data_IF_943725649780
#
_entry.id   IF_943725649780
#
_cell.length_a   1.000
_cell.length_b   1.000
_cell.length_c   1.000
_cell.angle_alpha   90.00
_cell.angle_beta   90.00
_cell.angle_gamma   90.00
#
_symmetry.space_group_name_H-M   'P 1'
#
loop_
_entity.id
_entity.type
_entity.pdbx_description
1 polymer ?
#
# COMPACT_ATOMS: atom_id res chain seq x y z
N UNK A 1 15.53 -1.74 -16.69
CA UNK A 1 15.40 -0.89 -16.63
C UNK A 1 16.86 0.02 -16.38
N UNK A 2 16.72 1.81 -16.72
CA UNK A 2 17.85 2.02 -16.57
C UNK A 2 18.36 2.39 -15.02
N UNK A 3 19.26 2.71 -14.24
CA UNK A 3 19.67 3.45 -13.64
C UNK A 3 18.98 4.69 -13.03
N UNK A 4 19.03 5.57 -13.88
CA UNK A 4 18.18 6.82 -14.53
C UNK A 4 16.60 7.00 -13.91
N UNK A 5 16.23 5.93 -14.44
CA UNK A 5 14.50 5.14 -14.40
C UNK A 5 14.36 5.00 -13.24
N UNK A 6 15.22 3.74 -12.64
CA UNK A 6 14.82 3.33 -11.11
C UNK A 6 14.77 4.40 -9.90
N UNK A 7 15.86 5.82 -10.10
CA UNK A 7 15.76 6.42 -9.30
C UNK A 7 14.49 7.68 -9.34
N UNK A 8 14.17 7.78 -10.72
CA UNK A 8 12.87 8.21 -11.15
C UNK A 8 11.78 8.11 -10.50
N UNK A 9 11.77 6.61 -10.60
CA UNK A 9 10.24 5.82 -10.09
C UNK A 9 10.20 5.96 -8.20
N UNK A 10 11.42 5.73 -7.68
CA UNK A 10 11.60 6.36 -6.59
C UNK A 10 11.23 7.18 -5.86
N UNK A 11 11.23 8.29 -6.57
CA UNK A 11 11.34 10.13 -6.55
C UNK A 11 9.56 10.18 -6.78
N UNK A 12 9.22 9.84 -7.95
CA UNK A 12 7.77 9.62 -7.82
C UNK A 12 7.16 9.32 -6.76
N UNK A 13 7.40 7.98 -6.27
CA UNK A 13 6.86 7.07 -5.07
C UNK A 13 6.94 8.73 -3.82
N UNK A 14 8.35 8.96 -3.80
CA UNK A 14 8.58 9.77 -2.35
C UNK A 14 7.26 11.13 -2.48
N UNK A 15 7.55 11.69 -3.77
CA UNK A 15 6.40 12.98 -4.16
C UNK A 15 5.08 12.24 -2.70
N UNK A 16 4.72 11.00 -2.83
CA UNK A 16 3.24 11.03 -2.31
C UNK A 16 2.97 10.56 -0.54
N UNK A 17 4.36 10.86 0.06
CA UNK A 17 4.81 10.95 1.33
C UNK A 17 3.83 11.79 2.15
N UNK A 18 3.42 11.10 2.82
CA UNK A 18 2.35 11.80 4.30
C UNK A 18 1.31 12.26 3.73
N UNK A 19 1.04 11.26 2.55
CA UNK A 19 -0.07 11.46 1.73
C UNK A 19 -1.31 10.28 2.17
N UNK A 20 -2.68 10.38 1.63
CA UNK A 20 -3.61 8.93 1.75
C UNK A 20 -3.67 8.66 0.46
N UNK A 21 -3.75 7.87 -0.30
CA UNK A 21 -4.18 6.78 -1.36
C UNK A 21 -5.63 5.92 -0.97
N UNK A 22 -6.65 6.55 -1.56
CA UNK A 22 -8.01 5.96 -1.58
C UNK A 22 -8.29 5.34 -2.75
N UNK A 23 -8.89 3.48 -2.68
CA UNK A 23 -9.46 2.88 -3.72
C UNK A 23 -11.31 3.70 -3.92
N UNK A 24 -11.08 3.76 -5.19
CA UNK A 24 -12.48 4.15 -5.94
C UNK A 24 -12.84 3.14 -6.65
N UNK A 25 -13.77 3.16 -7.01
CA UNK A 25 -14.70 2.30 -8.32
C UNK A 25 -15.49 3.13 -9.37
N UNK A 26 -15.47 4.36 -9.16
CA UNK A 26 -16.32 5.05 -9.84
C UNK A 26 -15.45 6.22 -10.04
N UNK A 27 -16.12 7.42 -11.15
CA UNK A 27 -14.72 8.44 -11.93
C UNK A 27 -15.76 9.51 -10.43
N UNK A 28 -17.02 9.29 -9.72
CA UNK A 28 -17.25 10.27 -9.18
C UNK A 28 -16.95 10.30 -7.53
N UNK A 29 -16.58 8.75 -6.78
CA UNK A 29 -15.91 8.35 -5.77
C UNK A 29 -14.36 9.19 -6.15
N UNK A 30 -13.68 9.13 -7.03
CA UNK A 30 -12.20 9.25 -7.83
C UNK A 30 -12.15 10.88 -6.99
N UNK A 31 -13.34 11.69 -8.07
CA UNK A 31 -13.53 13.24 -7.36
C UNK A 31 -13.68 13.51 -6.14
N UNK A 32 -14.26 12.72 -5.16
CA UNK A 32 -14.45 12.22 -3.61
C UNK A 32 -13.50 12.79 -3.30
N UNK A 33 -12.68 11.43 -3.24
CA UNK A 33 -11.11 11.49 -3.20
C UNK A 33 -10.28 12.37 -3.07
N UNK A 34 -10.32 13.32 -4.43
CA UNK A 34 -9.28 14.12 -5.14
C UNK A 34 -10.11 15.38 -4.55
N UNK A 35 -11.17 15.66 -3.92
CA UNK A 35 -11.54 17.21 -3.45
C UNK A 35 -11.11 16.68 -1.63
N UNK A 36 -11.37 15.51 -0.98
CA UNK A 36 -11.02 15.57 0.34
C UNK A 36 -9.20 15.85 0.64
N UNK A 37 -8.44 15.28 -0.60
CA UNK A 37 -7.00 15.50 -0.83
C UNK A 37 -6.20 15.02 -0.86
N UNK A 38 -6.86 13.76 -1.49
CA UNK A 38 -5.90 12.17 -1.74
C UNK A 38 -5.12 12.54 -2.32
N UNK A 39 -3.71 12.11 -1.96
CA UNK A 39 -2.18 12.45 -2.82
C UNK A 39 -2.37 11.36 -4.22
N UNK A 40 -3.19 10.76 -4.07
CA UNK A 40 -3.40 9.22 -5.55
C UNK A 40 -4.72 8.40 -5.03
N UNK A 41 -5.64 7.90 -6.30
CA UNK A 41 -6.52 7.16 -6.10
C UNK A 41 -5.64 5.50 -7.06
N UNK A 42 -6.59 4.52 -6.15
CA UNK A 42 -6.50 3.17 -6.79
C UNK A 42 -7.68 2.77 -7.33
N UNK A 43 -7.46 2.62 -8.58
CA UNK A 43 -8.89 2.25 -9.28
C UNK A 43 -9.14 0.90 -9.04
N UNK A 44 -10.38 1.04 -8.77
CA UNK A 44 -10.88 -1.26 -8.53
C UNK A 44 -12.04 -1.23 -8.86
N UNK A 45 -12.47 -2.00 -9.96
CA UNK A 45 -14.28 -2.67 -10.05
C UNK A 45 -14.42 -2.86 -8.80
N UNK A 46 -14.12 -3.38 -7.99
CA UNK A 46 -14.14 -3.78 -6.31
C UNK A 46 -13.36 -3.45 -5.51
N UNK A 47 -13.86 -3.02 -4.37
CA UNK A 47 -12.88 -3.10 -2.90
C UNK A 47 -12.70 -4.37 -2.30
N UNK A 48 -11.91 -4.25 -1.53
CA UNK A 48 -10.96 -5.46 -1.03
C UNK A 48 -11.98 -6.34 -0.34
N UNK A 49 -13.38 -5.15 0.66
CA UNK A 49 -14.16 -6.00 1.35
C UNK A 49 -15.19 -6.86 0.62
N UNK A 50 -15.74 -6.00 -0.41
CA UNK A 50 -16.30 -6.04 -1.94
C UNK A 50 -15.68 -8.10 -2.28
N UNK A 51 -14.07 -7.70 -2.43
CA UNK A 51 -13.75 -8.72 -3.22
C UNK A 51 -14.08 -10.03 -2.48
N UNK A 52 -13.99 -9.82 -0.77
CA UNK A 52 -13.80 -11.10 -0.34
C UNK A 52 -15.45 -11.31 0.11
N UNK A 53 -16.43 -10.64 -0.10
CA UNK A 53 -17.61 -11.50 -0.21
C UNK A 53 -18.02 -12.02 -1.47
N UNK A 54 -17.60 -11.79 -2.34
CA UNK A 54 -18.05 -12.36 -3.98
C UNK A 54 -16.95 -13.55 -3.99
N UNK A 55 -15.80 -13.92 -3.12
CA UNK A 55 -15.20 -14.74 -3.31
C UNK A 55 -14.53 -15.10 -5.05
N UNK A 56 -14.31 -15.93 -5.17
CA UNK A 56 -13.65 -16.65 -6.08
C UNK A 56 -12.71 -15.81 -7.09
N UNK A 57 -12.50 -16.12 -7.95
CA UNK A 57 -10.68 -15.55 -8.49
C UNK A 57 -10.59 -14.04 -8.71
N UNK A 58 -10.46 -13.24 -8.10
CA UNK A 58 -10.23 -11.86 -8.52
C UNK A 58 -9.01 -11.26 -9.23
N UNK A 59 -9.18 -10.37 -11.00
CA UNK A 59 -8.26 -10.36 -11.24
C UNK A 59 -8.36 -8.69 -11.63
N UNK A 60 -7.40 -8.53 -12.47
CA UNK A 60 -7.41 -7.23 -12.82
C UNK A 60 -8.55 -6.35 -13.54
N UNK A 61 -8.49 -5.23 -13.11
CA UNK A 61 -10.40 -4.18 -13.94
C UNK A 61 -9.85 -3.74 -14.76
N UNK A 62 -10.91 -3.77 -15.32
CA UNK A 62 -11.45 -3.31 -16.93
C UNK A 62 -10.55 -2.01 -17.18
N UNK A 63 -9.64 -2.14 -18.10
CA UNK A 63 -9.08 -0.84 -18.56
C UNK A 63 -9.76 0.61 -18.70
N UNK A 64 -11.37 -0.02 -19.66
CA UNK A 64 -11.84 1.06 -19.87
C UNK A 64 -12.60 1.97 -18.46
N UNK A 65 -13.01 1.00 -17.28
CA UNK A 65 -13.36 1.90 -16.29
C UNK A 65 -12.08 2.68 -15.72
N UNK A 66 -10.93 2.01 -15.76
CA UNK A 66 -9.47 3.14 -14.82
C UNK A 66 -9.50 4.05 -15.87
N UNK A 67 -9.58 3.99 -17.30
CA UNK A 67 -9.40 5.02 -18.05
C UNK A 67 -10.62 5.99 -17.61
N UNK A 68 -11.53 5.86 -17.38
CA UNK A 68 -12.24 6.49 -17.15
C UNK A 68 -12.12 7.33 -15.57
N UNK A 69 -11.65 6.78 -14.47
CA UNK A 69 -10.84 7.45 -13.46
C UNK A 69 -9.96 8.39 -13.87
N UNK A 70 -8.57 8.01 -14.79
CA UNK A 70 -7.52 9.20 -15.24
C UNK A 70 -8.41 10.37 -15.93
N UNK A 71 -9.50 9.97 -16.44
CA UNK A 71 -10.28 11.35 -17.20
C UNK A 71 -11.08 12.09 -15.90
N UNK A 72 -11.19 11.28 -14.65
CA UNK A 72 -12.04 12.81 -13.78
C UNK A 72 -11.16 12.97 -13.21
N UNK A 73 -10.34 12.72 -12.76
CA UNK A 73 -9.36 13.30 -11.95
C UNK A 73 -8.09 14.15 -12.37
N UNK A 74 -7.00 14.86 -11.64
CA UNK A 74 -5.75 15.50 -11.83
C UNK A 74 -4.22 14.64 -10.77
N UNK A 75 -5.47 13.81 -10.27
CA UNK A 75 -3.97 13.09 -9.02
C UNK A 75 -3.73 11.56 -9.63
N UNK A 76 -2.33 11.43 -9.14
CA UNK A 76 -2.34 10.16 -9.93
C UNK A 76 -2.81 8.87 -9.57
N UNK A 77 -3.19 7.67 -10.06
CA UNK A 77 -3.84 6.74 -10.69
C UNK A 77 -3.13 5.83 -10.53
N UNK A 78 -3.39 4.28 -9.33
CA UNK A 78 -3.19 3.24 -9.35
C UNK A 78 -3.97 2.61 -9.35
N UNK A 79 -3.32 1.02 -10.36
CA UNK A 79 -3.96 0.17 -10.93
C UNK A 79 -3.46 -1.19 -9.90
N UNK A 80 -3.36 -2.24 -9.95
CA UNK A 80 -3.71 -3.22 -8.83
C UNK A 80 -3.31 -4.42 -10.47
N UNK A 81 -2.56 -5.50 -10.88
CA UNK A 81 -2.44 -7.00 -11.07
C UNK A 81 -2.01 -7.97 -10.23
N UNK A 82 -2.43 -8.95 -10.31
CA UNK A 82 -2.31 -10.22 -10.00
C UNK A 82 -0.96 -11.06 -9.87
N UNK A 83 -0.48 -11.19 -8.33
CA UNK A 83 0.96 -11.44 -8.34
C UNK A 83 1.71 -12.48 -9.36
N UNK A 84 2.92 -12.15 -9.82
CA UNK A 84 3.46 -12.32 -11.32
C UNK A 84 2.65 -12.50 -12.53
N UNK A 85 1.61 -11.81 -12.38
CA UNK A 85 0.92 -11.38 -13.68
C UNK A 85 1.71 -10.30 -14.62
N UNK A 86 2.74 -10.84 -15.34
CA UNK A 86 3.26 -9.91 -15.83
C UNK A 86 2.68 -9.32 -17.79
N UNK A 87 1.60 -10.05 -17.66
CA UNK A 87 0.59 -9.77 -18.92
C UNK A 87 -0.36 -8.07 -18.41
N UNK A 88 -0.53 -8.58 -16.81
CA UNK A 88 -1.24 -7.44 -16.80
C UNK A 88 -1.06 -6.11 -16.54
N UNK A 89 0.58 -6.46 -16.06
CA UNK A 89 1.55 -5.09 -15.80
C UNK A 89 1.68 -4.41 -17.00
N UNK A 90 1.52 -5.16 -18.41
CA UNK A 90 2.11 -4.75 -19.55
C UNK A 90 0.97 -3.69 -19.87
N UNK A 91 -0.70 -4.67 -19.84
CA UNK A 91 -1.86 -3.62 -20.18
C UNK A 91 -2.10 -2.48 -19.57
N UNK A 92 -1.73 -2.83 -18.37
CA UNK A 92 -1.63 -1.31 -17.34
C UNK A 92 -0.89 -0.13 -17.52
N UNK A 93 -0.02 -0.90 -17.78
CA UNK A 93 1.48 0.33 -18.80
C UNK A 93 1.14 0.98 -20.20
N UNK A 94 0.28 0.07 -21.10
CA UNK A 94 -0.41 0.49 -22.57
C UNK A 94 -1.17 1.46 -21.80
N UNK A 95 -1.76 1.61 -20.88
CA UNK A 95 -3.14 2.64 -20.70
C UNK A 95 -2.23 4.06 -20.34
N UNK A 96 -1.34 4.27 -19.89
CA UNK A 96 -0.17 5.21 -19.55
C UNK A 96 -0.74 5.24 -18.21
N UNK A 97 -1.02 4.24 -16.94
CA UNK A 97 -0.99 4.05 -15.35
C UNK A 97 0.40 4.96 -14.72
N UNK A 98 -0.17 5.17 -13.85
CA UNK A 98 1.17 6.42 -13.01
C UNK A 98 1.49 5.36 -12.31
N UNK A 99 1.21 4.48 -11.33
CA UNK A 99 1.67 3.30 -10.21
C UNK A 99 1.17 2.15 -10.63
N UNK A 100 1.48 0.51 -10.66
CA UNK A 100 1.11 -0.42 -10.47
C UNK A 100 1.44 -1.36 -9.03
N UNK A 101 0.66 -1.55 -8.66
CA UNK A 101 0.37 -2.39 -7.63
C UNK A 101 0.27 -3.90 -7.56
N UNK A 102 1.50 -4.75 -7.84
CA UNK A 102 1.54 -6.03 -8.06
C UNK A 102 0.93 -6.77 -6.61
N UNK A 103 -0.20 -6.95 -6.33
CA UNK A 103 -1.06 -7.04 -5.04
C UNK A 103 -1.74 -8.02 -4.94
N UNK A 104 -1.15 -8.67 -3.63
CA UNK A 104 -1.87 -9.75 -2.96
C UNK A 104 -3.26 -10.08 -2.90
N UNK A 105 -4.22 -8.68 -2.71
CA UNK A 105 -5.50 -8.62 -3.14
C UNK A 105 -5.99 -9.29 -3.97
N UNK A 106 -6.04 -9.48 -5.05
CA UNK A 106 -6.57 -10.18 -6.33
C UNK A 106 -5.54 -11.80 -5.90
N UNK A 107 -6.63 -12.80 -6.54
CA UNK A 107 -5.69 -13.83 -6.47
C UNK A 107 -4.47 -13.97 -7.19
N UNK A 108 -3.70 -14.42 -6.83
CA UNK A 108 -1.93 -14.66 -7.65
C UNK A 108 -2.10 -15.53 -8.90
N UNK A 109 -1.43 -15.26 -9.68
CA UNK A 109 -1.53 -15.77 -10.75
C UNK A 109 -0.25 -16.96 -10.88
N UNK A 110 0.88 -16.47 -10.16
CA UNK A 110 2.43 -17.19 -9.72
C UNK A 110 2.07 -17.11 -7.86
N UNK A 111 2.64 -18.71 -7.56
CA UNK A 111 2.75 -18.94 -6.12
C UNK A 111 4.22 -18.61 -6.16
N UNK A 112 4.71 -18.81 -7.27
CA UNK A 112 6.75 -18.64 -6.91
C UNK A 112 7.62 -17.37 -7.28
N UNK A 113 6.93 -16.67 -8.34
CA UNK A 113 7.63 -15.49 -8.82
C UNK A 113 6.59 -14.19 -9.07
N UNK A 114 7.45 -12.95 -8.71
CA UNK A 114 7.16 -11.95 -8.82
C UNK A 114 7.12 -11.21 -10.08
N UNK A 115 6.33 -10.49 -10.68
CA UNK A 115 6.63 -9.85 -11.86
C UNK A 115 8.57 -9.33 -11.65
N UNK A 116 9.41 -8.98 -12.53
CA UNK A 116 10.08 -8.36 -12.80
C UNK A 116 9.68 -7.22 -13.16
N UNK A 117 10.09 -5.77 -12.34
CA UNK A 117 9.93 -4.66 -12.48
C UNK A 117 10.24 -4.07 -13.16
N UNK A 118 12.05 -4.27 -13.44
CA UNK A 118 13.05 -3.44 -13.87
C UNK A 118 12.42 -3.58 -15.37
N UNK A 119 11.47 -4.49 -15.75
CA UNK A 119 11.35 -4.28 -17.56
C UNK A 119 10.24 -3.02 -17.88
N UNK A 120 10.09 -2.77 -16.70
CA UNK A 120 8.94 -1.72 -16.72
C UNK A 120 9.23 0.00 -16.23
N UNK A 121 8.78 1.02 -17.23
CA UNK A 121 9.30 2.40 -17.35
C UNK A 121 7.96 3.20 -16.10
N UNK A 122 6.60 2.02 -15.18
CA UNK A 122 6.29 2.49 -14.39
C UNK A 122 6.26 2.04 -13.02
N UNK A 123 6.40 3.26 -11.82
CA UNK A 123 6.68 2.77 -10.57
C UNK A 123 5.57 1.73 -10.28
N UNK A 124 6.28 0.69 -9.31
CA UNK A 124 5.62 -0.30 -9.27
C UNK A 124 5.30 -0.36 -7.56
N UNK A 125 4.41 -0.66 -6.60
CA UNK A 125 3.72 -0.82 -4.95
C UNK A 125 3.90 -2.10 -5.12
N UNK A 126 4.72 -2.58 -3.68
CA UNK A 126 3.95 -4.28 -3.55
C UNK A 126 4.14 -3.84 -2.20
N UNK A 127 3.05 -5.10 -1.22
CA UNK A 127 2.68 -5.18 0.07
C UNK A 127 3.82 -5.92 0.62
N UNK A 128 4.61 -5.85 2.06
CA UNK A 128 5.20 -6.36 2.52
C UNK A 128 5.25 -7.06 4.14
N UNK A 129 5.11 -7.86 4.79
CA UNK A 129 4.55 -8.18 6.05
C UNK A 129 6.25 -7.73 7.08
N UNK A 130 7.57 -8.20 6.79
CA UNK A 130 8.70 -8.05 7.16
C UNK A 130 9.77 -7.43 6.18
N UNK A 131 11.02 -7.18 6.71
CA UNK A 131 11.90 -6.83 6.30
C UNK A 131 12.19 -7.22 4.88
N UNK A 132 12.55 -8.98 5.25
CA UNK A 132 13.09 -9.71 3.86
C UNK A 132 12.49 -9.73 2.99
N UNK A 133 11.17 -9.78 3.06
CA UNK A 133 9.82 -9.85 2.07
C UNK A 133 9.76 -7.83 1.47
N UNK A 134 10.26 -7.47 1.89
CA UNK A 134 10.50 -5.81 1.42
C UNK A 134 11.31 -5.88 0.93
N UNK A 135 12.59 -6.03 0.86
CA UNK A 135 13.80 -6.13 0.67
C UNK A 135 13.95 -6.72 -0.88
N UNK A 136 13.61 -8.09 -0.59
CA UNK A 136 12.69 -9.06 -2.23
C UNK A 136 12.07 -8.13 -3.01
N UNK A 137 11.24 -7.53 -2.62
CA UNK A 137 10.20 -6.75 -3.23
C UNK A 137 10.81 -5.76 -4.40
N UNK A 138 11.63 -4.54 -3.41
CA UNK A 138 13.01 -3.95 -3.92
C UNK A 138 13.80 -4.18 -5.06
N UNK A 139 14.45 -5.23 -4.38
CA UNK A 139 15.27 -6.32 -5.74
C UNK A 139 14.93 -6.29 -6.85
N UNK A 140 13.43 -6.60 -7.01
CA UNK A 140 12.97 -6.72 -8.39
C UNK A 140 12.37 -5.91 -8.87
N UNK A 141 12.91 -4.37 -8.11
CA UNK A 141 12.34 -2.91 -9.40
C UNK A 141 11.41 -2.26 -8.15
N UNK A 142 10.27 -2.98 -6.93
CA UNK A 142 9.52 -1.92 -6.24
C UNK A 142 10.44 -0.80 -6.22
N UNK A 143 9.28 0.48 -6.40
CA UNK A 143 9.62 2.00 -5.91
C UNK A 143 8.91 2.41 -4.94
N UNK A 144 8.08 1.45 -3.95
CA UNK A 144 7.56 1.67 -2.72
C UNK A 144 6.64 0.48 -2.15
N UNK A 145 7.04 0.67 -0.85
CA UNK A 145 6.59 -0.84 -0.05
C UNK A 145 5.49 -0.27 0.85
N UNK A 146 4.42 -1.11 1.01
CA UNK A 146 2.92 -0.86 1.81
C UNK A 146 2.97 -2.18 2.29
N UNK A 147 3.11 -2.12 4.17
CA UNK A 147 2.10 -3.22 4.71
C UNK A 147 1.60 -4.48 4.07
N UNK A 148 0.74 -5.87 4.10
CA UNK A 148 -0.06 -6.32 3.67
C UNK A 148 -0.98 -5.93 4.35
N UNK A 149 -1.10 -6.31 5.81
CA UNK A 149 -2.35 -5.81 6.61
C UNK A 149 -3.26 -7.02 5.87
N UNK A 150 -4.92 -6.79 6.52
CA UNK A 150 -5.72 -7.78 5.68
C UNK A 150 -6.68 -6.76 5.20
N UNK A 151 -6.74 -6.49 4.14
CA UNK A 151 -7.87 -5.18 3.23
C UNK A 151 -8.96 -6.29 3.08
N UNK A 152 -9.99 -5.16 3.16
CA UNK A 152 -11.36 -4.66 3.39
C UNK A 152 -11.95 -5.60 5.03
N UNK A 153 -11.14 -5.77 5.52
CA UNK A 153 -11.54 -6.63 7.07
C UNK A 153 -11.83 -4.83 8.67
N UNK A 154 -11.85 -3.36 8.12
CA UNK A 154 -12.06 -2.70 8.65
C UNK A 154 -11.17 -2.83 10.01
N UNK A 155 -10.22 -4.06 9.69
CA UNK A 155 -9.48 -4.04 11.52
C UNK A 155 -8.02 -3.79 11.14
N UNK A 156 -7.16 -2.94 11.52
CA UNK A 156 -5.77 -2.72 11.28
C UNK A 156 -4.43 -3.46 11.63
N UNK A 157 -5.08 -4.50 12.66
CA UNK A 157 -4.24 -5.07 13.46
C UNK A 157 -3.36 -5.88 12.61
N UNK A 158 -3.29 -6.47 11.80
CA UNK A 158 -2.25 -6.86 10.82
C UNK A 158 -1.13 -6.03 10.02
N UNK A 159 -2.04 -4.50 9.74
CA UNK A 159 -1.35 -3.78 9.18
C UNK A 159 -0.08 -3.26 10.50
N UNK A 160 -0.81 -3.08 11.70
CA UNK A 160 0.27 -2.49 12.83
C UNK A 160 1.03 -3.62 13.15
N UNK A 161 0.54 -5.20 13.19
CA UNK A 161 1.83 -6.29 13.45
C UNK A 161 2.94 -5.98 12.15
N UNK A 162 2.62 -5.92 10.83
CA UNK A 162 3.39 -5.87 10.05
C UNK A 162 4.74 -4.56 10.35
N UNK A 163 4.13 -3.43 10.37
CA UNK A 163 4.69 -2.26 10.75
C UNK A 163 5.91 -2.37 11.66
N UNK A 164 5.66 -3.15 12.77
CA UNK A 164 6.16 -3.22 14.31
C UNK A 164 7.20 -4.19 14.03
N UNK A 165 6.54 -5.48 13.12
CA UNK A 165 8.14 -6.08 12.87
C UNK A 165 8.83 -5.70 11.40
N UNK A 166 8.24 -4.97 10.74
CA UNK A 166 9.66 -4.43 9.82
C UNK A 166 10.35 -3.11 10.70
N UNK A 167 9.94 -2.46 11.72
CA UNK A 167 10.72 -1.41 12.23
C UNK A 167 11.39 -2.17 13.31
N UNK A 168 11.37 -3.16 13.66
CA UNK A 168 11.68 -4.32 14.54
C UNK A 168 13.24 -4.85 13.88
N UNK A 169 12.89 -5.46 13.07
CA UNK A 169 13.39 -6.06 12.21
C UNK A 169 14.85 -4.93 11.58
N UNK A 170 14.38 -3.73 11.40
CA UNK A 170 15.48 -2.58 10.69
C UNK A 170 16.29 -2.45 11.94
N UNK A 171 15.76 -2.10 13.30
CA UNK A 171 16.91 -1.41 14.15
C UNK A 171 17.71 -3.11 14.63
N UNK A 172 17.06 -4.16 14.77
CA UNK A 172 18.00 -5.29 15.17
C UNK A 172 19.37 -5.23 13.77
N UNK A 173 18.68 -4.96 12.81
CA UNK A 173 20.07 -5.74 11.36
C UNK A 173 21.02 -3.83 11.69
N UNK A 174 20.23 -2.48 12.04
CA UNK A 174 21.31 -1.31 12.31
C UNK A 174 22.11 -1.38 13.55
N UNK A 175 21.98 -2.58 14.31
CA UNK A 175 22.28 -2.74 15.81
C UNK A 175 23.79 -3.78 15.74
N UNK A 176 23.77 -4.19 14.23
CA UNK A 176 25.03 -5.46 13.88
C UNK A 176 26.38 -4.79 13.68
N UNK A 177 27.84 -5.39 13.82
CA UNK A 177 28.73 -5.35 13.13
C UNK A 177 28.52 -5.48 11.77
N UNK A 178 29.37 -4.42 11.13
CA UNK A 178 30.09 -4.73 9.53
C UNK A 178 29.73 -6.31 8.72
N UNK A 179 30.54 -6.62 9.79
CA UNK A 179 31.27 -8.30 9.55
C UNK A 179 29.86 -8.90 9.47
N UNK A 180 28.86 -9.06 10.56
CA UNK A 180 27.20 -9.40 10.63
C UNK A 180 26.56 -9.63 9.53
N UNK A 181 26.68 -8.18 8.70
CA UNK A 181 25.59 -8.13 7.77
C UNK A 181 25.52 -9.17 7.02
N UNK A 182 26.42 -9.43 6.77
CA UNK A 182 26.47 -10.38 5.53
C UNK A 182 25.89 -11.69 5.83
N UNK A 183 25.61 -12.55 7.07
CA UNK A 183 25.23 -13.27 7.53
C UNK A 183 23.64 -12.96 7.86
N UNK A 184 23.48 -11.55 8.11
CA UNK A 184 22.05 -11.12 8.36
C UNK A 184 21.16 -11.13 6.86
N UNK A 185 22.17 -10.38 5.78
CA UNK A 185 21.52 -10.60 4.28
C UNK A 185 20.89 -11.97 3.81
N UNK A 186 21.68 -13.21 4.15
CA UNK A 186 21.73 -14.55 4.04
C UNK A 186 20.18 -15.23 4.95
N UNK A 187 20.30 -14.52 6.22
CA UNK A 187 19.18 -15.26 7.40
C UNK A 187 17.68 -14.50 6.62
N UNK A 188 17.83 -12.96 6.03
CA UNK A 188 16.47 -12.53 5.24
C UNK A 188 16.37 -13.13 3.83
N UNK A 189 17.45 -13.69 3.12
CA UNK A 189 17.15 -14.47 1.96
C UNK A 189 17.31 -12.96 1.02
N UNK A 190 17.97 -12.02 1.12
CA UNK A 190 17.87 -10.66 0.50
C UNK A 190 19.74 -10.15 -0.12
N UNK A 191 19.31 -9.33 -1.70
CA UNK A 191 20.87 -8.77 -1.78
C UNK A 191 22.06 -8.02 -0.62
N UNK A 192 22.75 -8.45 -0.44
CA UNK A 192 23.94 -7.72 0.21
C UNK A 192 24.00 -6.34 0.48
N UNK A 193 23.58 -5.82 -0.58
CA UNK A 193 23.76 -4.05 -0.57
C UNK A 193 22.42 -3.65 -0.34
N UNK A 194 21.43 -4.74 -0.23
CA UNK A 194 20.05 -3.84 0.33
C UNK A 194 20.20 -4.11 1.64
N UNK A 195 20.79 -5.26 2.78
CA UNK A 195 20.76 -5.55 3.88
C UNK A 195 21.66 -4.31 4.33
N UNK A 196 22.72 -4.15 3.57
CA UNK A 196 24.12 -2.79 4.04
C UNK A 196 23.47 -1.41 4.02
N UNK A 197 22.33 -1.63 3.10
CA UNK A 197 21.72 0.43 3.19
C UNK A 197 20.86 0.62 3.77
N UNK A 198 20.32 -0.39 4.27
CA UNK A 198 19.40 -0.56 5.71
C UNK A 198 20.12 -0.52 7.03
N UNK A 199 21.22 -1.12 7.28
CA UNK A 199 21.88 -0.89 8.29
C UNK A 199 22.57 0.21 8.39
N UNK A 200 23.12 0.78 7.50
CA UNK A 200 23.44 2.41 6.97
C UNK A 200 23.04 3.19 7.41
N UNK A 201 21.28 2.96 6.73
CA UNK A 201 20.94 4.26 6.86
C UNK A 201 19.54 4.65 7.78
N UNK A 202 18.93 2.97 8.35
CA UNK A 202 18.46 2.68 9.59
C UNK A 202 16.65 3.12 8.51
N UNK A 203 16.57 2.66 7.30
CA UNK A 203 15.61 2.75 7.01
C UNK A 203 15.47 1.92 5.31
N UNK A 204 14.42 1.67 5.26
CA UNK A 204 14.22 0.99 3.51
C UNK A 204 14.56 2.22 2.54
N UNK A 205 15.17 1.96 1.61
CA UNK A 205 15.50 2.72 0.13
C UNK A 205 14.57 3.18 -0.34
N UNK A 206 13.29 3.17 -0.24
CA UNK A 206 11.77 3.15 -0.78
C UNK A 206 10.95 3.99 0.27
N UNK A 207 9.97 4.39 0.12
CA UNK A 207 8.98 4.88 0.86
C UNK A 207 8.07 3.84 1.39
N UNK A 208 7.54 3.56 2.98
CA UNK A 208 6.92 2.68 3.17
C UNK A 208 5.00 3.07 4.02
N UNK A 209 4.13 3.07 3.29
CA UNK A 209 3.50 3.17 3.97
C UNK A 209 2.36 1.77 4.34
N UNK A 210 1.49 2.31 5.18
CA UNK A 210 0.88 1.06 5.91
C UNK A 210 -0.58 1.51 5.10
N UNK A 211 -0.80 -0.08 4.94
CA UNK A 211 -2.30 -0.33 4.56
C UNK A 211 -2.81 -1.43 4.86
N UNK A 212 -4.41 -2.03 4.92
CA UNK A 212 -5.08 -3.05 5.27
C UNK A 212 -5.74 -2.81 6.28
N UNK A 213 -7.07 -2.17 6.59
CA UNK A 213 -7.74 -2.64 7.98
C UNK A 213 -8.38 -1.34 8.46
N UNK A 214 -7.33 0.04 7.64
CA UNK A 214 -7.91 1.49 8.15
C UNK A 214 -9.03 1.88 7.94
N UNK A 215 -9.57 2.16 8.98
CA UNK A 215 -11.23 2.98 8.67
C UNK A 215 -11.50 4.13 9.16
N UNK A 216 -10.78 4.84 10.22
CA UNK A 216 -10.62 5.96 11.45
C UNK A 216 -9.61 6.99 10.99
N UNK A 217 -9.74 8.22 11.44
CA UNK A 217 -8.89 9.43 11.60
C UNK A 217 -7.66 9.12 12.81
N UNK A 218 -8.05 8.27 13.61
CA UNK A 218 -7.60 7.66 15.20
C UNK A 218 -6.57 6.25 14.43
N UNK A 219 -6.78 5.45 13.41
CA UNK A 219 -6.37 4.14 13.29
C UNK A 219 -5.24 4.57 12.03
N UNK A 220 -5.15 6.08 11.19
CA UNK A 220 -4.64 6.88 10.34
C UNK A 220 -3.19 7.07 10.85
N UNK A 221 -3.28 8.16 12.19
CA UNK A 221 -2.66 8.62 12.91
C UNK A 221 -1.94 7.31 13.53
N UNK A 222 -2.38 6.35 14.29
CA UNK A 222 -1.74 5.16 14.63
C UNK A 222 -0.47 4.78 13.90
N UNK A 223 -0.80 4.16 12.61
CA UNK A 223 0.06 3.64 11.76
C UNK A 223 1.36 4.91 11.71
N UNK A 224 1.07 6.11 11.62
CA UNK A 224 1.94 7.54 11.18
C UNK A 224 2.62 7.25 12.20
N UNK A 225 2.44 7.04 13.53
CA UNK A 225 3.03 7.29 15.45
C UNK A 225 3.58 5.95 15.26
N UNK A 226 3.60 4.92 14.51
CA UNK A 226 4.39 3.33 14.12
C UNK A 226 5.27 3.86 12.76
N UNK A 227 5.42 5.17 12.57
CA UNK A 227 6.56 5.40 11.41
C UNK A 227 6.23 4.79 9.39
N UNK A 228 4.92 4.66 9.81
CA UNK A 228 4.47 4.79 8.18
C UNK A 228 4.32 6.13 7.70
N UNK A 229 4.69 6.46 6.16
CA UNK A 229 5.17 7.30 5.69
C UNK A 229 3.90 7.85 4.68
N UNK A 230 2.85 7.41 5.04
CA UNK A 230 1.57 7.64 4.44
C UNK A 230 0.72 6.41 4.55
N UNK A 231 -0.84 6.44 4.03
CA UNK A 231 -1.37 5.23 4.26
C UNK A 231 -2.08 4.98 2.83
N UNK A 232 -2.89 4.28 2.72
CA UNK A 232 -3.73 3.44 1.91
C UNK A 232 -4.92 3.17 3.46
N UNK A 233 -6.36 3.56 2.29
CA UNK A 233 -7.49 3.42 2.79
C UNK A 233 -8.43 2.95 1.39
N UNK A 234 -8.71 1.63 1.89
CA UNK A 234 -9.56 0.73 1.18
C UNK A 234 -10.99 0.80 1.22
N UNK A 235 -12.16 -0.07 1.82
CA UNK A 235 -13.18 -0.24 2.22
C UNK A 235 -13.31 1.06 3.35
N UNK A 236 -12.64 1.75 4.03
CA UNK A 236 -12.60 2.06 5.06
C UNK A 236 -13.62 3.46 4.46
N UNK A 237 -13.49 4.42 3.65
CA UNK A 237 -13.93 5.21 3.06
C UNK A 237 -15.03 4.89 2.42
N UNK A 238 -15.92 4.40 1.44
CA UNK A 238 -16.74 4.02 0.65
C UNK A 238 -17.48 3.34 1.39
N UNK A 239 -17.41 2.54 2.36
CA UNK A 239 -18.11 1.38 3.56
C UNK A 239 -18.80 2.35 4.61
N UNK A 240 -18.31 3.85 4.98
CA UNK A 240 -18.84 4.18 5.79
C UNK A 240 -19.83 5.01 5.94
N UNK A 241 -20.89 5.23 6.70
CA UNK A 241 -21.92 6.15 6.34
C UNK A 241 -21.83 7.91 5.65
N UNK A 242 -20.34 8.35 6.04
CA UNK A 242 -20.24 9.57 5.03
C UNK A 242 -18.66 9.72 4.50
N UNK A 243 -18.85 9.40 3.64
CA UNK A 243 -17.68 8.90 2.94
C UNK A 243 -16.32 10.42 2.78
N UNK A 244 -17.05 11.29 2.42
CA UNK A 244 -16.40 12.67 1.42
C UNK A 244 -15.53 13.28 3.19
N UNK A 245 -16.83 13.41 3.77
CA UNK A 245 -16.11 13.90 5.35
C UNK A 245 -15.47 13.26 6.14
N UNK A 246 -15.24 11.84 6.03
CA UNK A 246 -14.62 10.65 6.48
C UNK A 246 -13.16 10.54 5.70
N UNK A 247 -13.19 10.84 4.53
CA UNK A 247 -11.99 10.89 3.29
C UNK A 247 -11.14 12.35 3.97
N UNK A 248 -11.62 13.44 3.91
CA UNK A 248 -11.38 14.48 4.29
C UNK A 248 -10.86 14.53 5.59
N UNK A 249 -11.24 13.92 6.94
CA UNK A 249 -10.60 14.25 8.38
C UNK A 249 -9.77 12.87 8.17
N UNK A 250 -9.82 11.67 7.17
CA UNK A 250 -8.66 10.64 7.55
C UNK A 250 -7.42 11.44 6.67
N UNK A 251 -7.16 12.38 5.60
CA UNK A 251 -6.50 12.86 4.94
C UNK A 251 -5.71 14.27 6.31
N UNK A 252 -6.59 14.60 6.82
CA UNK A 252 -5.88 15.83 7.79
C UNK A 252 -5.15 14.93 8.77
N UNK A 253 -6.33 14.17 9.46
CA UNK A 253 -5.50 13.45 10.24
C UNK A 253 -4.10 12.54 9.72
N UNK A 254 -3.44 11.90 9.00
CA UNK A 254 -2.37 11.65 8.49
C UNK A 254 -1.13 12.93 8.79
N UNK A 255 -2.01 13.91 7.83
CA UNK A 255 -0.56 15.41 8.12
C UNK A 255 -0.64 15.27 9.06
N UNK A 256 -1.52 15.64 10.19
CA UNK A 256 -1.03 15.96 11.31
C UNK A 256 -1.34 15.20 12.45
N UNK A 257 -0.64 14.53 12.30
CA UNK A 257 -0.95 13.03 13.19
C UNK A 257 -0.61 13.01 14.46
N UNK A 258 0.04 13.98 14.95
CA UNK A 258 0.82 13.99 16.36
C UNK A 258 -0.26 15.52 17.23
N UNK A 259 -1.44 16.06 16.12
CA UNK A 259 -2.21 17.00 17.19
C UNK A 259 -3.46 16.32 17.50
N UNK A 260 -3.53 16.20 18.58
CA UNK A 260 -4.28 15.50 19.53
C UNK A 260 -5.73 16.00 19.94
N UNK A 261 -5.59 17.71 19.56
CA UNK A 261 -7.01 18.51 19.72
C UNK A 261 -7.17 17.92 18.31
N UNK A 262 -6.53 18.69 17.33
CA UNK A 262 -7.02 18.30 16.00
C UNK A 262 -7.65 16.74 15.73
N UNK A 263 -7.14 15.94 16.32
CA UNK A 263 -7.52 14.78 16.01
C UNK A 263 -9.06 14.25 16.64
N UNK A 264 -8.76 14.88 17.72
CA UNK A 264 -10.14 14.68 18.91
C UNK A 264 -11.62 15.46 17.54
N UNK A 265 -11.22 16.29 17.40
CA UNK A 265 -12.43 17.46 16.46
C UNK A 265 -12.71 16.79 15.13
N UNK A 266 -11.49 16.13 14.54
CA UNK A 266 -11.48 15.15 13.16
C UNK A 266 -12.60 13.89 13.02
N UNK A 267 -12.57 13.26 14.63
CA UNK A 267 -12.71 12.05 14.37
C UNK A 267 -14.53 12.05 15.53
N UNK A 268 -14.90 13.97 15.34
CA UNK A 268 -16.36 13.74 16.03
C UNK A 268 -17.30 13.65 14.55
N UNK A 269 -18.72 13.19 14.62
CA UNK A 269 -20.07 12.90 13.68
C UNK A 269 -19.20 12.49 12.28
N UNK A 270 -18.73 11.74 12.05
CA UNK A 270 -18.29 11.12 11.09
C UNK A 270 -19.31 9.88 10.54
N UNK A 271 -20.28 9.92 10.83
CA UNK A 271 -21.31 8.85 10.87
C UNK A 271 -20.59 7.56 11.73
N UNK A 272 -21.22 6.73 10.90
CA UNK A 272 -20.81 5.11 11.12
C UNK A 272 -19.48 4.89 10.15
N UNK A 273 -18.85 3.98 10.97
CA UNK A 273 -17.72 3.96 10.20
C UNK A 273 -18.11 2.26 9.49
N UNK A 274 -16.96 1.60 8.83
CA UNK A 274 -17.08 -0.08 8.43
C UNK A 274 -17.22 -0.58 9.70
N UNK A 275 -18.58 -1.59 9.36
CA UNK A 275 -18.43 -2.47 10.53
C UNK A 275 -17.49 -3.54 10.93
N UNK A 276 -17.11 -3.72 9.35
CA UNK A 276 -15.77 -5.00 9.10
C UNK A 276 -16.08 -5.95 9.79
N UNK A 277 -14.69 -6.66 9.92
CA UNK A 277 -14.65 -8.09 10.17
C UNK A 277 -13.56 -8.32 11.36
N UNK A 278 -13.89 -9.55 12.18
CA UNK A 278 -12.66 -9.38 13.14
C UNK A 278 -11.70 -10.44 12.88
N UNK A 279 -10.47 -10.58 13.36
CA UNK A 279 -8.97 -11.53 12.54
C UNK A 279 -10.03 -12.81 13.16
N UNK A 280 -10.45 -13.03 13.89
CA UNK A 280 -11.31 -14.42 13.87
C UNK A 280 -11.77 -15.17 13.11
N UNK A 281 -12.66 -13.83 12.35
CA UNK A 281 -13.57 -14.24 11.22
C UNK A 281 -13.24 -14.48 9.90
N UNK A 282 -11.81 -14.03 9.57
CA UNK A 282 -11.33 -13.94 8.14
C UNK A 282 -11.05 -15.53 8.22
N UNK A 283 -12.02 -15.71 6.92
CA UNK A 283 -11.62 -16.64 6.06
C UNK A 283 -10.64 -16.88 5.18
N UNK A 284 -10.40 -15.89 4.56
CA UNK A 284 -9.00 -15.89 3.70
C UNK A 284 -7.90 -15.06 3.97
N UNK A 285 -6.86 -15.07 4.33
CA UNK A 285 -5.61 -14.30 4.84
C UNK A 285 -4.77 -14.16 3.64
N UNK A 286 -5.04 -13.01 3.15
CA UNK A 286 -4.43 -12.53 1.62
C UNK A 286 -3.25 -12.35 2.51
N UNK A 287 -2.56 -11.66 3.27
CA UNK A 287 -1.08 -11.49 3.27
C UNK A 287 -0.15 -12.37 3.51
N UNK A 288 -1.10 -13.77 3.35
CA UNK A 288 0.03 -14.94 3.09
C UNK A 288 -0.07 -15.26 1.86
N UNK A 289 -0.32 -14.27 0.60
CA UNK A 289 -0.17 -14.59 -0.48
C UNK A 289 1.33 -14.02 -1.26
N UNK A 290 1.85 -14.78 -1.97
CA UNK A 290 2.96 -14.09 -2.64
C UNK A 290 4.40 -13.63 -1.26
N UNK A 291 4.36 -14.79 -0.66
CA UNK A 291 6.04 -14.88 0.12
C UNK A 291 6.98 -14.96 -0.22
#
# INVERSE_FOLDING_TARGET
MTQNRAELNRNLAQMLKGGVIMDVTTPEQAKIAQDAGACAVMALERIPADIRAAGGVSRMSDPAMIKGIQEAVSIPVMAKVRIGHIAEARILQAIDIDYIDESEVLSPADDVYHIDKNQFDVPFVCGAKNLGEALRRIAEGAAMIRTKGEPGTGDEIQAVRHMRTMNKQIRELVALRDDEVYEAAKQLAVPYDLAKYVHDNGRLPVVNFAAGGVATPADAALMMELGAEGVFVGSGIFKSGDPAKRAAAIVKATANWQDADLLAKLSENLGEAMVGINEDEIQTIMAARGE
#
